data_IF_040505534076
#
_entry.id   IF_040505534076
#
_cell.length_a   1.000
_cell.length_b   1.000
_cell.length_c   1.000
_cell.angle_alpha   90.00
_cell.angle_beta   90.00
_cell.angle_gamma   90.00
#
_symmetry.space_group_name_H-M   'P 1'
#
loop_
_entity.id
_entity.type
_entity.pdbx_description
1 polymer ?
#
# COMPACT_ATOMS: atom_id res chain seq x y z
N UNK A 1 -34.93 21.26 31.62
CA UNK A 1 -33.68 20.69 31.26
C UNK A 1 -33.42 19.47 30.52
N UNK A 2 -34.73 19.83 29.60
CA UNK A 2 -34.43 18.43 28.70
C UNK A 2 -34.37 18.92 27.08
N UNK A 3 -34.20 20.32 26.87
CA UNK A 3 -33.63 20.91 25.59
C UNK A 3 -32.03 21.34 25.75
N UNK A 4 -32.00 21.03 26.58
CA UNK A 4 -30.06 21.55 26.47
C UNK A 4 -29.02 20.01 25.67
N UNK A 5 -30.16 19.17 25.80
CA UNK A 5 -29.24 17.50 25.25
C UNK A 5 -29.48 17.41 23.79
N UNK A 6 -30.59 18.12 23.45
CA UNK A 6 -30.59 17.97 21.66
C UNK A 6 -29.71 19.24 21.11
N UNK A 7 -29.54 19.93 21.77
CA UNK A 7 -28.67 20.86 21.09
C UNK A 7 -26.71 20.08 21.29
N UNK A 8 -26.46 19.70 22.19
CA UNK A 8 -25.36 18.94 22.49
C UNK A 8 -24.93 17.57 21.75
N UNK A 9 -26.27 16.74 21.06
CA UNK A 9 -26.35 15.92 20.06
C UNK A 9 -25.90 16.66 18.44
N UNK A 10 -26.98 17.58 18.24
CA UNK A 10 -26.68 18.39 16.93
C UNK A 10 -25.65 18.96 16.99
N UNK A 11 -24.47 19.31 17.96
CA UNK A 11 -23.43 19.54 17.60
C UNK A 11 -22.46 18.76 17.39
N UNK A 12 -22.53 17.64 17.69
CA UNK A 12 -21.68 16.65 18.04
C UNK A 12 -21.78 16.04 16.14
N UNK A 13 -22.33 15.93 16.00
CA UNK A 13 -23.26 15.27 14.73
C UNK A 13 -22.60 16.41 13.45
N UNK A 14 -23.01 17.72 13.65
CA UNK A 14 -22.63 18.72 12.59
C UNK A 14 -20.74 18.73 12.47
N UNK A 15 -19.98 18.57 14.11
CA UNK A 15 -19.11 19.14 14.02
C UNK A 15 -17.92 17.65 13.24
N UNK A 16 -18.98 16.32 13.19
CA UNK A 16 -18.12 15.06 12.63
C UNK A 16 -18.50 15.16 11.06
N UNK A 17 -19.49 15.67 10.27
CA UNK A 17 -19.72 15.69 9.11
C UNK A 17 -18.77 16.86 8.35
N UNK A 18 -18.74 17.88 9.36
CA UNK A 18 -17.71 19.09 9.37
C UNK A 18 -15.60 18.54 8.70
N UNK A 19 -15.43 17.75 9.74
CA UNK A 19 -14.26 16.99 9.29
C UNK A 19 -14.06 16.40 8.25
N UNK A 20 -14.98 15.07 7.98
CA UNK A 20 -15.06 14.14 7.12
C UNK A 20 -14.91 15.34 5.54
N UNK A 21 -15.53 16.04 5.31
CA UNK A 21 -15.61 16.97 4.00
C UNK A 21 -14.55 17.77 4.06
N UNK A 22 -13.73 18.14 4.76
CA UNK A 22 -12.35 19.15 4.58
C UNK A 22 -11.48 17.60 4.59
N UNK A 23 -11.13 16.82 4.25
CA UNK A 23 -10.26 15.47 3.93
C UNK A 23 -10.57 15.10 2.52
N UNK A 24 -11.69 14.93 1.76
CA UNK A 24 -12.13 14.65 0.63
C UNK A 24 -11.84 16.05 -0.09
N UNK A 25 -12.23 17.47 0.70
CA UNK A 25 -11.29 18.51 -0.65
C UNK A 25 -10.05 18.42 -0.94
N UNK A 26 -9.37 18.58 0.71
CA UNK A 26 -8.00 18.43 0.07
C UNK A 26 -7.50 17.16 -0.66
N UNK A 27 -8.09 16.24 -0.69
CA UNK A 27 -7.58 15.22 -1.86
C UNK A 27 -8.12 15.08 -3.15
N UNK A 28 -8.98 16.10 -3.24
CA UNK A 28 -9.46 16.52 -4.42
C UNK A 28 -8.43 17.41 -5.64
N UNK A 29 -8.38 18.69 -4.06
CA UNK A 29 -7.32 19.34 -4.94
C UNK A 29 -5.77 18.93 -4.91
N UNK A 30 -5.19 18.08 -3.86
CA UNK A 30 -4.28 17.46 -4.20
C UNK A 30 -3.50 16.03 -5.02
N UNK A 31 -4.99 16.03 -5.53
CA UNK A 31 -4.84 14.50 -6.13
C UNK A 31 -3.61 14.43 -6.97
N UNK A 32 -3.03 15.08 -7.66
CA UNK A 32 -1.66 14.66 -8.77
C UNK A 32 -0.54 14.66 -7.24
N UNK A 33 -0.73 15.51 -6.66
CA UNK A 33 0.44 15.21 -5.48
C UNK A 33 0.06 13.82 -4.61
N UNK A 34 -0.85 13.36 -4.30
CA UNK A 34 -1.21 11.90 -3.52
C UNK A 34 -0.78 10.82 -4.86
N UNK A 35 -1.14 11.40 -6.06
CA UNK A 35 -1.00 10.03 -6.91
C UNK A 35 0.49 9.91 -7.28
N UNK A 36 1.30 10.98 -7.38
CA UNK A 36 2.94 10.96 -7.38
C UNK A 36 3.44 10.78 -5.91
N UNK A 37 2.60 10.65 -4.99
CA UNK A 37 3.40 10.28 -3.81
C UNK A 37 3.45 8.66 -3.67
N UNK A 38 2.09 8.40 -3.79
CA UNK A 38 1.69 6.69 -3.99
C UNK A 38 2.57 6.12 -4.78
N UNK A 39 2.68 6.74 -6.22
CA UNK A 39 3.98 5.54 -7.22
C UNK A 39 5.52 5.88 -6.37
N UNK A 40 5.65 6.69 -5.55
CA UNK A 40 7.05 6.80 -4.93
C UNK A 40 6.96 5.64 -4.21
N UNK A 41 6.07 5.56 -2.83
CA UNK A 41 6.38 4.65 -2.14
C UNK A 41 5.85 3.04 -2.79
N UNK A 42 5.19 2.50 -4.16
CA UNK A 42 5.12 1.52 -4.60
C UNK A 42 6.96 1.29 -5.51
N UNK A 43 7.41 2.75 -5.88
CA UNK A 43 8.56 2.40 -6.72
C UNK A 43 9.98 1.98 -5.33
N UNK A 44 9.77 2.35 -4.00
CA UNK A 44 10.41 1.78 -2.81
C UNK A 44 9.68 0.65 -2.64
N UNK A 45 9.12 -0.14 -2.57
CA UNK A 45 8.75 -1.34 -2.98
C UNK A 45 9.65 -2.46 -4.01
N UNK A 46 9.40 -2.13 -4.86
CA UNK A 46 10.30 -1.99 -6.21
C UNK A 46 11.55 -2.44 -5.84
N UNK A 47 12.18 -1.30 -5.22
CA UNK A 47 13.67 -1.12 -5.07
C UNK A 47 13.98 -2.35 -4.12
N UNK A 48 13.10 -2.43 -3.12
CA UNK A 48 13.45 -3.70 -2.06
C UNK A 48 13.39 -4.68 -2.55
N UNK A 49 12.51 -5.02 -3.22
CA UNK A 49 12.23 -6.62 -3.66
C UNK A 49 13.47 -6.88 -4.69
N UNK A 50 13.71 -5.70 -5.58
CA UNK A 50 14.55 -6.29 -6.33
C UNK A 50 16.19 -6.23 -6.01
N UNK A 51 16.44 -5.78 -4.57
CA UNK A 51 17.64 -5.81 -4.29
C UNK A 51 17.77 -7.16 -3.24
N UNK A 52 16.87 -7.51 -2.75
CA UNK A 52 16.33 -8.72 -1.92
C UNK A 52 16.65 -10.00 -3.13
N UNK A 53 16.09 -9.57 -4.71
CA UNK A 53 16.08 -10.72 -5.88
C UNK A 53 17.80 -10.39 -5.98
N UNK A 54 17.81 -9.59 -6.52
CA UNK A 54 19.82 -9.91 -7.10
C UNK A 54 20.50 -10.54 -5.88
N UNK A 55 20.16 -10.21 -4.06
CA UNK A 55 20.98 -11.11 -3.22
C UNK A 55 20.89 -12.72 -3.04
N UNK A 56 19.60 -13.22 -3.88
CA UNK A 56 19.49 -14.38 -3.73
C UNK A 56 19.44 -15.25 -5.35
N UNK A 57 19.19 -14.41 -5.93
CA UNK A 57 19.41 -15.04 -7.58
C UNK A 57 21.01 -15.06 -7.56
N UNK A 58 22.05 -14.08 -7.60
CA UNK A 58 23.46 -14.34 -7.30
C UNK A 58 24.21 -14.48 -6.53
N UNK A 59 23.44 -15.06 -5.74
CA UNK A 59 24.42 -15.44 -4.37
C UNK A 59 25.07 -14.58 -3.47
N UNK A 60 25.05 -13.28 -3.62
CA UNK A 60 25.69 -12.18 -2.97
C UNK A 60 25.80 -12.31 -1.76
N UNK A 61 27.10 -11.74 -0.81
CA UNK A 61 27.17 -12.26 0.75
C UNK A 61 26.51 -11.23 1.54
N UNK A 62 25.08 -10.74 0.95
CA UNK A 62 24.48 -9.66 1.64
C UNK A 62 23.36 -10.46 2.29
N UNK A 63 23.21 -11.78 2.76
CA UNK A 63 21.86 -12.26 3.39
C UNK A 63 21.81 -11.14 4.56
N UNK A 64 22.58 -10.32 5.42
CA UNK A 64 22.01 -9.70 6.72
C UNK A 64 20.85 -8.93 5.98
N UNK A 65 21.17 -7.98 5.35
CA UNK A 65 20.76 -6.70 4.53
C UNK A 65 18.87 -7.47 3.98
N UNK A 66 18.72 -8.72 3.37
CA UNK A 66 17.40 -9.22 2.98
C UNK A 66 16.49 -8.72 4.55
N UNK A 67 16.85 -8.82 5.78
CA UNK A 67 15.59 -8.74 6.81
C UNK A 67 15.24 -7.18 6.77
N UNK A 68 16.39 -6.32 6.43
CA UNK A 68 16.45 -4.63 6.59
C UNK A 68 15.08 -4.14 5.29
N UNK A 69 15.47 -4.55 3.68
CA UNK A 69 14.29 -4.93 2.94
C UNK A 69 13.09 -5.71 3.07
N UNK A 70 12.67 -6.40 3.52
CA UNK A 70 11.67 -7.00 4.30
C UNK A 70 11.17 -6.03 5.52
N UNK A 71 11.58 -5.88 6.41
CA UNK A 71 11.04 -4.84 7.19
C UNK A 71 10.17 -3.51 6.32
N UNK A 72 11.12 -2.76 5.77
CA UNK A 72 11.02 -1.71 5.08
C UNK A 72 9.52 -1.58 4.35
N UNK A 73 9.25 -3.12 3.47
CA UNK A 73 8.19 -3.51 2.62
C UNK A 73 7.41 -3.33 3.73
N UNK A 74 6.91 -4.13 5.18
CA UNK A 74 6.23 -4.86 5.72
C UNK A 74 5.65 -2.95 6.55
N UNK A 75 6.70 -1.85 7.07
CA UNK A 75 5.84 -1.43 7.79
C UNK A 75 5.63 0.01 6.91
N UNK A 76 5.99 0.08 5.49
CA UNK A 76 5.01 1.12 4.33
C UNK A 76 4.34 0.12 3.79
N UNK A 77 4.00 -0.99 4.06
CA UNK A 77 2.66 -1.58 3.48
C UNK A 77 0.70 -1.19 4.63
N UNK A 78 1.67 -0.30 5.73
CA UNK A 78 0.49 0.23 6.86
C UNK A 78 0.12 1.04 6.31
N UNK A 79 0.68 2.34 5.49
CA UNK A 79 0.35 3.31 5.24
C UNK A 79 -0.05 2.74 3.23
N UNK A 80 -0.65 1.85 2.99
CA UNK A 80 -1.17 1.68 1.48
C UNK A 80 -2.64 2.29 1.28
N UNK A 81 -3.39 2.07 2.57
CA UNK A 81 -4.97 2.32 2.39
C UNK A 81 -4.92 4.05 2.28
N UNK A 82 -4.22 4.84 3.17
CA UNK A 82 -4.04 5.96 3.51
C UNK A 82 -3.37 6.89 2.01
N UNK A 83 -2.89 6.31 1.06
CA UNK A 83 -2.23 6.77 0.16
C UNK A 83 -3.20 6.61 -1.21
N UNK A 84 -4.39 5.92 -0.70
CA UNK A 84 -5.61 5.67 -1.61
C UNK A 84 -6.95 6.75 -1.12
N UNK A 85 -6.91 7.78 -0.91
CA UNK A 85 -8.34 8.36 -0.80
C UNK A 85 -9.13 8.86 -1.99
N UNK A 86 -10.48 9.05 -1.65
CA UNK A 86 -10.94 9.22 -2.93
C UNK A 86 -10.69 10.25 -3.70
N UNK A 87 -11.54 10.22 -4.46
CA UNK A 87 -11.26 11.69 -5.66
C UNK A 87 -9.60 11.71 -6.66
N UNK A 88 -8.81 10.09 -6.10
CA UNK A 88 -7.68 9.91 -6.43
C UNK A 88 -7.91 9.17 -8.12
N UNK A 89 -8.64 8.42 -8.44
CA UNK A 89 -8.53 7.36 -9.27
C UNK A 89 -8.31 8.23 -10.67
N UNK A 90 -8.43 9.18 -11.31
CA UNK A 90 -8.09 9.57 -12.05
C UNK A 90 -6.80 10.69 -12.61
N UNK A 91 -6.91 10.78 -13.92
CA UNK A 91 -5.07 11.43 -13.88
C UNK A 91 -4.14 10.31 -13.98
N UNK A 92 -2.61 10.94 -14.32
CA UNK A 92 -1.35 10.44 -14.13
C UNK A 92 -1.24 9.07 -13.38
N UNK A 93 -2.22 8.04 -13.52
CA UNK A 93 -2.03 6.98 -12.80
C UNK A 93 -2.68 5.56 -13.23
N UNK A 94 -2.14 4.51 -13.18
CA UNK A 94 -2.63 3.01 -13.21
C UNK A 94 -3.32 2.39 -11.83
N UNK A 95 -3.99 2.89 -10.83
CA UNK A 95 -4.88 2.40 -9.93
C UNK A 95 -6.26 2.54 -10.93
N UNK A 96 -6.80 1.05 -10.67
CA UNK A 96 -8.11 0.84 -11.22
C UNK A 96 -8.83 1.40 -10.31
N UNK A 97 -10.38 2.27 -10.70
CA UNK A 97 -11.80 2.57 -10.05
C UNK A 97 -11.85 1.41 -9.26
N UNK A 98 -11.75 0.18 -9.70
CA UNK A 98 -12.37 -1.17 -8.55
C UNK A 98 -11.89 -0.82 -7.62
N UNK A 99 -10.52 0.06 -7.09
CA UNK A 99 -10.06 -0.17 -6.05
C UNK A 99 -11.09 0.14 -4.49
N UNK A 100 -11.91 1.59 -4.98
CA UNK A 100 -12.96 2.13 -4.12
C UNK A 100 -14.10 1.56 -3.91
N UNK A 101 -14.71 0.86 -5.27
CA UNK A 101 -15.53 0.18 -5.07
C UNK A 101 -15.02 -1.51 -4.20
N UNK A 102 -14.05 -1.70 -4.02
CA UNK A 102 -13.63 -3.66 -3.50
C UNK A 102 -12.60 -2.67 -2.36
N UNK A 103 -13.19 -1.71 -1.64
CA UNK A 103 -11.75 -0.91 -0.56
C UNK A 103 -11.68 -2.12 0.42
N UNK A 104 -12.56 -3.08 0.98
CA UNK A 104 -12.14 -3.94 2.13
C UNK A 104 -11.23 -5.01 1.25
N UNK A 105 -11.41 -5.41 0.09
CA UNK A 105 -10.31 -6.26 -0.53
C UNK A 105 -9.28 -5.44 -0.66
N UNK A 106 -9.30 -4.75 -1.31
CA UNK A 106 -7.62 -3.62 -1.32
C UNK A 106 -6.58 -3.29 -0.34
N UNK A 107 -7.43 -3.07 1.30
CA UNK A 107 -7.04 -3.66 2.33
C UNK A 107 -6.79 -4.66 2.97
N UNK A 108 -7.31 -5.67 2.64
CA UNK A 108 -6.91 -7.32 3.14
C UNK A 108 -5.41 -7.60 2.33
N UNK A 109 -5.56 -7.18 0.63
CA UNK A 109 -4.22 -7.43 -0.05
C UNK A 109 -3.12 -6.85 0.53
N UNK A 110 -3.13 -5.35 0.97
CA UNK A 110 -2.32 -4.72 0.76
C UNK A 110 -1.85 -5.05 2.47
N UNK A 111 -2.48 -5.86 3.63
CA UNK A 111 -2.48 -6.20 4.91
C UNK A 111 -1.77 -7.51 4.62
N UNK A 112 -1.91 -8.29 3.62
CA UNK A 112 -1.53 -9.29 3.21
C UNK A 112 0.11 -9.65 3.11
N UNK A 113 0.68 -8.50 2.10
CA UNK A 113 1.72 -8.20 1.73
C UNK A 113 2.43 -8.02 2.78
N UNK A 114 1.96 -6.59 3.62
CA UNK A 114 2.46 -6.55 4.74
C UNK A 114 3.13 -7.84 5.60
N UNK A 115 2.58 -8.67 6.11
CA UNK A 115 2.16 -10.11 6.55
C UNK A 115 3.35 -10.93 6.21
N UNK A 116 3.39 -11.64 4.77
CA UNK A 116 4.58 -11.99 4.14
C UNK A 116 5.61 -11.15 4.32
N UNK A 117 5.98 -10.10 4.40
CA UNK A 117 6.89 -9.54 4.17
C UNK A 117 7.66 -9.54 5.80
N UNK A 118 6.52 -9.48 6.50
CA UNK A 118 7.24 -9.24 7.90
C UNK A 118 8.38 -10.78 8.91
N UNK A 119 6.89 -11.57 7.94
CA UNK A 119 7.49 -13.17 7.93
C UNK A 119 9.08 -13.26 7.40
N UNK A 120 9.05 -12.86 6.28
CA UNK A 120 10.50 -12.78 5.21
C UNK A 120 11.29 -11.80 6.22
N UNK A 121 11.01 -10.68 6.90
CA UNK A 121 12.08 -10.08 7.84
C UNK A 121 12.39 -11.46 8.92
N UNK A 122 11.91 -12.11 9.52
CA UNK A 122 12.22 -13.02 10.53
C UNK A 122 12.68 -14.31 10.12
N UNK A 123 12.44 -14.96 9.07
CA UNK A 123 13.17 -15.98 8.19
C UNK A 123 14.72 -15.43 7.56
N UNK A 124 14.50 -13.92 7.61
CA UNK A 124 16.07 -13.87 6.96
C UNK A 124 17.06 -13.49 8.42
N UNK A 125 16.22 -13.52 9.66
CA UNK A 125 17.70 -13.26 10.62
C UNK A 125 18.13 -14.56 11.07
N UNK A 126 17.34 -15.85 10.62
CA UNK A 126 17.66 -16.98 11.19
C UNK A 126 17.55 -18.40 10.11
N UNK A 127 16.86 -17.82 9.19
CA UNK A 127 16.77 -19.36 8.36
C UNK A 127 17.71 -19.42 7.40
N UNK A 128 17.68 -20.69 6.47
CA UNK A 128 18.52 -21.11 5.34
C UNK A 128 18.15 -20.01 4.09
N UNK A 129 19.03 -19.51 3.59
CA UNK A 129 18.62 -18.81 1.33
C UNK A 129 17.45 -19.81 1.23
N UNK A 130 17.32 -21.07 1.35
CA UNK A 130 16.20 -22.12 0.77
C UNK A 130 14.72 -21.30 1.35
N UNK A 131 14.87 -21.33 2.67
CA UNK A 131 13.78 -20.84 3.29
C UNK A 131 13.25 -19.03 2.82
N UNK A 132 14.30 -18.19 2.75
CA UNK A 132 14.27 -16.70 2.67
C UNK A 132 14.00 -17.16 1.02
N UNK A 133 14.21 -17.62 0.30
CA UNK A 133 13.49 -18.32 -1.05
C UNK A 133 12.59 -18.35 -1.08
N UNK A 134 12.02 -19.17 -0.96
CA UNK A 134 10.55 -19.89 -0.45
C UNK A 134 9.71 -18.75 -0.04
N UNK A 135 10.10 -18.27 1.01
CA UNK A 135 9.16 -16.56 1.40
C UNK A 135 9.32 -15.46 0.91
N UNK A 136 10.22 -15.28 -0.01
CA UNK A 136 10.06 -14.15 -1.20
C UNK A 136 9.24 -14.50 -2.31
N UNK A 137 9.35 -15.84 -2.50
CA UNK A 137 8.32 -15.94 -3.78
C UNK A 137 6.91 -16.08 -3.20
N UNK A 138 6.73 -15.95 -1.83
CA UNK A 138 5.00 -15.49 -1.33
C UNK A 138 4.95 -14.01 -1.44
N UNK A 139 6.25 -13.28 -0.72
CA UNK A 139 5.76 -11.93 -0.83
C UNK A 139 5.55 -11.04 -2.61
N UNK A 140 6.38 -11.69 -3.45
CA UNK A 140 5.64 -11.14 -4.85
C UNK A 140 4.40 -11.75 -5.24
N UNK A 141 3.55 -13.38 -4.26
CA UNK A 141 2.65 -13.64 -4.78
C UNK A 141 1.41 -12.72 -4.47
N UNK A 142 1.48 -12.05 -3.17
CA UNK A 142 0.32 -11.11 -2.47
C UNK A 142 0.86 -9.41 -3.41
N UNK A 143 2.28 -9.40 -3.96
CA UNK A 143 1.93 -7.77 -4.46
C UNK A 143 1.75 -8.36 -5.97
N UNK A 144 1.89 -9.77 -6.76
CA UNK A 144 1.32 -9.58 -7.73
C UNK A 144 -0.30 -10.10 -8.05
N UNK A 145 -0.99 -10.18 -7.01
CA UNK A 145 -2.39 -10.94 -6.82
C UNK A 145 -2.82 -9.26 -6.84
N UNK A 146 -2.58 -8.53 -5.62
CA UNK A 146 -3.20 -7.12 -5.31
C UNK A 146 -2.80 -6.47 -7.18
N UNK A 147 -1.28 -6.28 -7.46
CA UNK A 147 -1.69 -5.52 -8.67
C UNK A 147 -2.49 -6.13 -10.19
N UNK A 148 -2.62 -7.65 -10.14
CA UNK A 148 -3.69 -7.97 -11.51
C UNK A 148 -4.74 -7.59 -11.21
N UNK A 149 -5.43 -7.38 -9.50
CA UNK A 149 -6.78 -6.78 -9.55
C UNK A 149 -7.14 -5.14 -9.80
N UNK A 150 -6.19 -4.68 -8.93
CA UNK A 150 -6.42 -3.08 -8.44
C UNK A 150 -5.55 -2.20 -9.34
N UNK A 151 -4.51 -3.12 -10.42
CA UNK A 151 -3.47 -1.82 -11.28
C UNK A 151 -3.90 -2.32 -12.73
N UNK A 152 -3.98 -1.62 -13.36
CA UNK A 152 -4.20 -1.27 -14.99
C UNK A 152 -3.04 -2.24 -15.90
N UNK A 153 -3.61 -3.03 -16.54
CA UNK A 153 -2.11 -3.68 -17.16
C UNK A 153 -1.29 -2.53 -17.78
N UNK A 154 0.01 -3.12 -18.51
CA UNK A 154 1.19 -2.78 -19.16
C UNK A 154 0.81 -1.85 -20.40
N UNK A 155 -0.16 -2.51 -21.24
CA UNK A 155 -1.33 -2.02 -22.19
C UNK A 155 -1.62 -0.47 -21.90
N UNK A 156 -2.36 -0.59 -20.78
CA UNK A 156 -3.32 0.63 -20.53
C UNK A 156 -2.61 1.84 -19.58
N UNK A 157 -1.53 1.58 -19.17
CA UNK A 157 -0.71 2.12 -18.62
C UNK A 157 -1.05 3.37 -19.01
N UNK A 158 -0.98 4.47 -18.18
CA UNK A 158 -0.84 6.13 -18.48
C UNK A 158 0.47 6.16 -18.88
N UNK A 159 1.48 6.02 -18.83
CA UNK A 159 3.12 5.94 -19.02
C UNK A 159 3.27 5.49 -20.73
N UNK A 160 1.83 5.13 -21.55
CA UNK A 160 2.15 4.51 -23.14
C UNK A 160 1.48 5.14 -23.79
N UNK A 161 0.77 6.57 -23.27
CA UNK A 161 -0.20 7.38 -24.24
C UNK A 161 1.01 8.68 -24.20
#
# INVERSE_FOLDING_TARGET
MRHSWLYVAAALVLGTALLVGQSWLFAAENAAGVIKYRQSVMRSHWGHLGGMFEILKNGLPYKGHIAGHARAVSESSKIIADIFPEGTADGKTDAKAVIWQEWDDFKAKARNMGKEAAKLEKIARSGSMADIGAQMKKVGKACGSCHKKFRKPKEESYKRK
#
